data_IF_202962118849
#
_entry.id   IF_202962118849
#
_cell.length_a   1.000
_cell.length_b   1.000
_cell.length_c   1.000
_cell.angle_alpha   90.00
_cell.angle_beta   90.00
_cell.angle_gamma   90.00
#
_symmetry.space_group_name_H-M   'P 1'
#
loop_
_entity.id
_entity.type
_entity.pdbx_description
1 polymer ?
#
# COMPACT_ATOMS: atom_id res chain seq x y z
N UNK A 1 11.70 -23.38 -49.38
CA UNK A 1 11.27 -22.70 -49.53
C UNK A 1 10.31 -22.45 -48.87
N UNK A 2 10.55 -21.88 -47.96
CA UNK A 2 10.65 -20.66 -46.82
C UNK A 2 9.35 -19.50 -47.20
N UNK A 3 8.21 -19.47 -46.18
CA UNK A 3 7.86 -18.77 -46.16
C UNK A 3 7.92 -17.95 -44.47
N UNK A 4 8.75 -17.47 -44.26
CA UNK A 4 9.45 -16.59 -43.00
C UNK A 4 7.72 -15.44 -43.09
N UNK A 5 6.82 -15.32 -41.86
CA UNK A 5 6.07 -14.38 -41.91
C UNK A 5 6.27 -13.76 -40.79
N UNK A 6 6.70 -12.47 -40.58
CA UNK A 6 7.18 -11.61 -39.49
C UNK A 6 6.56 -11.55 -38.45
N UNK A 7 7.29 -11.57 -37.30
CA UNK A 7 6.98 -11.70 -35.59
C UNK A 7 6.09 -10.33 -35.46
N UNK A 8 5.81 -8.97 -36.43
CA UNK A 8 6.16 -7.85 -36.26
C UNK A 8 4.98 -6.92 -35.25
N UNK A 9 3.83 -7.79 -34.46
CA UNK A 9 2.55 -7.17 -33.94
C UNK A 9 2.47 -7.42 -33.16
N UNK A 10 3.03 -6.89 -32.22
CA UNK A 10 2.79 -6.56 -30.61
C UNK A 10 3.61 -5.56 -30.14
N UNK A 11 4.18 -4.55 -30.68
CA UNK A 11 4.48 -3.42 -29.59
C UNK A 11 3.24 -2.75 -29.13
N UNK A 12 4.26 -2.78 -27.00
CA UNK A 12 3.01 -2.07 -26.74
C UNK A 12 2.69 -0.40 -27.32
N UNK A 13 1.52 -0.23 -27.13
CA UNK A 13 1.29 1.07 -27.98
C UNK A 13 2.04 2.25 -27.10
N UNK A 14 2.74 2.94 -27.70
CA UNK A 14 3.63 4.07 -26.99
C UNK A 14 2.49 5.44 -26.76
N UNK A 15 1.36 5.54 -26.14
CA UNK A 15 0.21 5.95 -25.97
C UNK A 15 -0.62 5.77 -24.97
N UNK A 16 -0.14 6.13 -23.53
CA UNK A 16 -0.48 6.36 -22.17
C UNK A 16 0.09 5.48 -21.13
N UNK A 17 1.50 6.46 -20.87
CA UNK A 17 2.36 5.71 -20.16
C UNK A 17 2.81 6.67 -18.90
N UNK A 18 2.25 6.13 -17.52
CA UNK A 18 1.89 6.49 -16.40
C UNK A 18 3.66 6.97 -15.97
N UNK A 19 3.37 8.16 -15.03
CA UNK A 19 4.65 9.20 -14.85
C UNK A 19 5.83 8.83 -14.03
N UNK A 20 5.78 7.33 -13.35
CA UNK A 20 6.73 6.85 -12.92
C UNK A 20 7.50 5.92 -13.68
N UNK A 21 6.63 5.79 -14.82
CA UNK A 21 8.38 4.76 -16.28
C UNK A 21 8.91 6.22 -16.86
N UNK A 22 8.34 7.59 -17.11
CA UNK A 22 9.33 8.65 -17.35
C UNK A 22 10.43 8.18 -17.15
N UNK A 23 11.32 8.21 -16.17
CA UNK A 23 12.39 8.21 -16.00
C UNK A 23 13.69 6.65 -16.00
N UNK A 24 12.73 6.25 -15.81
CA UNK A 24 12.87 4.46 -16.42
C UNK A 24 13.08 3.64 -17.92
N UNK A 25 12.30 4.80 -18.70
CA UNK A 25 12.34 4.52 -19.76
C UNK A 25 13.24 4.10 -20.85
N UNK A 26 14.74 4.96 -20.72
CA UNK A 26 16.03 4.58 -21.46
C UNK A 26 17.34 3.16 -20.56
N UNK A 27 16.39 2.28 -19.95
CA UNK A 27 16.27 1.03 -19.80
C UNK A 27 16.04 -0.27 -20.10
N UNK A 28 14.50 -0.19 -20.79
CA UNK A 28 14.29 -0.96 -21.39
C UNK A 28 15.17 -2.04 -22.24
N UNK A 29 15.52 -3.19 -22.02
CA UNK A 29 16.39 -4.15 -22.34
C UNK A 29 15.28 -4.32 -23.78
N UNK A 30 15.34 -4.56 -24.73
CA UNK A 30 14.57 -5.44 -26.39
C UNK A 30 14.52 -6.54 -25.58
N UNK A 31 15.42 -7.22 -25.22
CA UNK A 31 15.26 -8.94 -24.82
C UNK A 31 14.06 -9.16 -24.34
N UNK A 32 12.86 -9.93 -24.34
CA UNK A 32 11.73 -10.53 -24.14
C UNK A 32 12.32 -11.47 -22.86
N UNK A 33 11.29 -11.05 -21.85
CA UNK A 33 11.12 -12.03 -20.32
C UNK A 33 11.59 -13.73 -20.52
N UNK A 34 11.12 -14.08 -21.25
CA UNK A 34 11.13 -15.33 -21.53
C UNK A 34 12.97 -16.04 -22.34
N UNK A 35 13.30 -15.44 -22.96
CA UNK A 35 14.96 -15.25 -23.40
C UNK A 35 15.65 -14.97 -22.04
N UNK A 36 15.30 -14.00 -21.41
CA UNK A 36 16.17 -13.11 -20.21
C UNK A 36 16.09 -14.92 -19.32
N UNK A 37 15.25 -15.35 -18.59
CA UNK A 37 15.06 -16.43 -17.93
C UNK A 37 15.79 -17.74 -18.44
N UNK A 38 15.86 -17.93 -19.84
CA UNK A 38 16.63 -19.15 -20.60
C UNK A 38 18.08 -19.01 -20.37
N UNK A 39 18.98 -17.29 -20.87
CA UNK A 39 19.70 -17.11 -20.74
C UNK A 39 20.15 -16.75 -19.27
N UNK A 40 19.54 -16.71 -18.39
CA UNK A 40 19.92 -17.15 -16.91
C UNK A 40 19.82 -18.57 -16.36
N UNK A 41 19.57 -19.15 -17.31
CA UNK A 41 19.65 -20.96 -17.07
C UNK A 41 18.60 -21.41 -16.22
N UNK A 42 17.05 -20.33 -15.83
CA UNK A 42 16.64 -20.91 -14.67
C UNK A 42 15.35 -21.47 -15.43
N UNK A 43 15.39 -21.61 -16.61
CA UNK A 43 14.35 -22.46 -17.62
C UNK A 43 14.98 -22.98 -19.29
N UNK A 44 14.41 -23.71 -19.44
CA UNK A 44 14.61 -24.08 -20.69
C UNK A 44 13.53 -23.52 -21.51
N UNK A 45 14.44 -23.44 -23.29
CA UNK A 45 13.55 -22.59 -24.11
C UNK A 45 12.57 -23.48 -24.33
N UNK A 46 12.75 -24.79 -24.31
CA UNK A 46 11.12 -25.94 -24.20
C UNK A 46 9.90 -25.70 -23.20
N UNK A 47 10.83 -25.64 -22.32
CA UNK A 47 9.82 -24.76 -21.14
C UNK A 47 9.02 -23.67 -21.40
N UNK A 48 9.97 -22.89 -21.80
CA UNK A 48 9.25 -21.67 -22.45
C UNK A 48 8.46 -21.65 -23.62
N UNK A 49 8.38 -22.10 -24.36
CA UNK A 49 7.62 -23.26 -25.71
C UNK A 49 6.08 -23.37 -25.18
N UNK A 50 6.00 -24.29 -24.18
CA UNK A 50 5.16 -25.24 -23.67
C UNK A 50 4.36 -24.10 -22.62
N UNK A 51 4.79 -22.94 -21.89
CA UNK A 51 4.39 -21.92 -21.00
C UNK A 51 3.87 -21.26 -21.96
N UNK A 52 4.14 -20.63 -23.53
CA UNK A 52 3.37 -19.67 -24.25
C UNK A 52 2.39 -20.41 -24.77
N UNK A 53 2.35 -21.77 -25.25
CA UNK A 53 1.40 -22.40 -25.59
C UNK A 53 0.01 -22.28 -24.63
N UNK A 54 0.59 -22.73 -23.76
CA UNK A 54 -0.62 -22.47 -22.10
C UNK A 54 -0.90 -21.09 -22.52
N UNK A 55 -0.47 -19.95 -22.34
CA UNK A 55 -0.97 -18.66 -22.76
C UNK A 55 -1.57 -18.21 -23.81
N UNK A 56 -1.29 -18.73 -25.03
CA UNK A 56 -2.25 -18.72 -25.99
C UNK A 56 -3.36 -18.99 -26.10
N UNK A 57 -3.77 -20.34 -25.32
CA UNK A 57 -4.67 -20.84 -25.11
C UNK A 57 -5.69 -20.16 -23.50
N UNK A 58 -5.26 -20.07 -22.79
CA UNK A 58 -5.77 -19.48 -21.41
C UNK A 58 -5.57 -17.69 -21.26
N UNK A 59 -4.76 -17.02 -21.89
CA UNK A 59 -4.41 -15.87 -21.45
C UNK A 59 -3.71 -15.63 -19.98
N UNK A 60 -3.43 -14.44 -19.50
CA UNK A 60 -2.19 -14.47 -18.31
C UNK A 60 -1.12 -14.09 -18.62
N UNK A 61 -0.13 -13.73 -17.88
CA UNK A 61 1.22 -13.50 -17.91
C UNK A 61 2.24 -14.30 -17.76
N UNK A 62 3.25 -14.51 -18.99
CA UNK A 62 4.03 -15.76 -19.26
C UNK A 62 5.29 -16.15 -17.59
N UNK A 63 4.87 -15.24 -17.16
CA UNK A 63 6.13 -15.20 -15.61
C UNK A 63 5.29 -15.95 -14.52
N UNK A 64 3.92 -15.77 -14.58
CA UNK A 64 2.76 -16.85 -13.77
C UNK A 64 2.79 -18.14 -13.88
N UNK A 65 2.60 -18.12 -15.39
CA UNK A 65 2.18 -19.26 -15.63
C UNK A 65 3.75 -20.29 -15.65
N UNK A 66 4.70 -19.64 -15.70
CA UNK A 66 5.53 -20.53 -15.31
C UNK A 66 6.02 -20.99 -13.89
N UNK A 67 5.93 -19.85 -12.77
CA UNK A 67 5.64 -19.95 -11.66
C UNK A 67 4.73 -21.19 -11.16
N UNK A 68 3.65 -20.88 -11.55
CA UNK A 68 2.58 -22.01 -11.69
C UNK A 68 3.06 -23.21 -11.63
N UNK A 69 3.49 -23.75 -12.56
CA UNK A 69 3.74 -24.82 -13.20
C UNK A 69 5.22 -25.17 -12.58
N UNK A 70 5.69 -24.70 -11.38
CA UNK A 70 6.55 -25.03 -10.66
C UNK A 70 8.47 -24.85 -11.36
N UNK A 71 8.05 -24.30 -12.85
CA UNK A 71 9.18 -23.98 -13.85
C UNK A 71 9.98 -22.92 -13.17
N UNK A 72 10.05 -22.14 -13.22
CA UNK A 72 10.81 -21.10 -12.11
C UNK A 72 9.99 -20.57 -10.64
N UNK A 73 11.20 -20.01 -9.87
CA UNK A 73 10.31 -19.60 -8.52
C UNK A 73 10.07 -18.28 -8.51
N UNK A 74 9.15 -17.35 -7.77
CA UNK A 74 9.11 -16.11 -7.88
C UNK A 74 10.58 -14.74 -7.89
N UNK A 75 10.98 -15.48 -6.95
CA UNK A 75 12.18 -14.75 -6.74
C UNK A 75 12.98 -14.64 -8.05
N UNK A 76 13.12 -15.79 -8.93
CA UNK A 76 13.88 -15.95 -10.04
C UNK A 76 13.07 -14.79 -10.96
N UNK A 77 11.82 -14.81 -11.09
CA UNK A 77 10.85 -14.21 -11.86
C UNK A 77 10.92 -12.58 -11.53
N UNK A 78 10.85 -12.10 -10.23
CA UNK A 78 11.12 -10.92 -9.56
C UNK A 78 12.88 -10.76 -10.03
N UNK A 79 13.86 -11.00 -9.80
CA UNK A 79 15.62 -10.91 -10.37
C UNK A 79 15.36 -10.51 -11.54
N UNK A 80 14.56 -11.59 -12.75
CA UNK A 80 14.60 -11.02 -14.12
C UNK A 80 14.04 -10.23 -14.65
N UNK A 81 12.60 -10.01 -13.75
CA UNK A 81 11.94 -8.23 -14.21
C UNK A 81 12.69 -7.31 -13.61
N UNK A 82 13.62 -7.11 -12.29
CA UNK A 82 14.37 -6.38 -11.97
C UNK A 82 15.36 -5.55 -13.28
N UNK A 83 16.07 -6.32 -13.23
CA UNK A 83 16.81 -6.74 -14.22
C UNK A 83 16.60 -6.03 -16.06
N UNK A 84 15.30 -6.37 -16.61
CA UNK A 84 14.75 -5.92 -17.18
C UNK A 84 14.16 -4.18 -17.59
N UNK A 85 13.55 -4.50 -16.11
CA UNK A 85 12.93 -2.98 -16.12
C UNK A 85 13.75 -2.25 -15.07
N UNK A 86 14.65 -2.39 -14.77
CA UNK A 86 15.99 -1.47 -14.07
C UNK A 86 15.63 -1.08 -12.60
N UNK A 87 14.79 -2.23 -12.18
CA UNK A 87 14.52 -2.33 -10.51
C UNK A 87 15.91 -2.94 -9.95
N UNK A 88 15.57 -2.98 -8.57
CA UNK A 88 16.62 -3.75 -7.90
C UNK A 88 15.80 -4.61 -7.18
N UNK A 89 16.15 -6.06 -7.40
CA UNK A 89 15.45 -6.97 -6.32
C UNK A 89 16.19 -7.06 -4.78
N UNK A 90 15.11 -7.56 -4.11
CA UNK A 90 15.77 -8.06 -2.52
C UNK A 90 15.20 -8.62 -2.07
N UNK A 91 16.13 -9.72 -1.52
CA UNK A 91 15.67 -10.65 -0.68
C UNK A 91 15.09 -10.89 0.78
N UNK A 92 15.38 -9.50 1.26
CA UNK A 92 14.57 -9.31 2.44
C UNK A 92 14.66 -7.67 2.97
N UNK A 93 13.60 -7.48 3.24
CA UNK A 93 13.52 -6.02 4.05
C UNK A 93 13.77 -5.80 5.05
N UNK A 94 14.66 -4.76 5.18
CA UNK A 94 15.02 -4.47 7.21
C UNK A 94 13.67 -3.82 8.00
N UNK A 95 12.98 -4.89 8.73
CA UNK A 95 11.87 -4.50 9.45
C UNK A 95 11.92 -2.59 10.16
N UNK A 96 12.91 -2.77 10.64
CA UNK A 96 12.99 -1.78 11.54
C UNK A 96 13.53 -0.48 11.31
N UNK A 97 13.72 -0.35 9.78
CA UNK A 97 14.07 1.35 9.12
C UNK A 97 12.47 1.32 8.37
N UNK A 98 11.67 0.88 8.63
CA UNK A 98 10.64 1.12 8.15
C UNK A 98 10.01 2.62 8.94
N UNK A 99 9.72 3.45 7.94
CA UNK A 99 9.33 4.38 8.50
C UNK A 99 7.94 4.27 9.04
N UNK A 100 7.57 4.65 10.23
CA UNK A 100 6.04 4.42 10.95
C UNK A 100 4.78 5.77 10.68
N UNK A 101 6.25 6.85 9.82
CA UNK A 101 5.18 8.06 9.02
C UNK A 101 4.45 7.63 7.84
N UNK A 102 5.28 6.98 7.36
CA UNK A 102 4.44 6.11 6.12
C UNK A 102 3.54 5.03 5.98
N UNK A 103 3.93 4.51 6.84
CA UNK A 103 3.20 3.47 7.35
C UNK A 103 1.26 3.61 7.48
N UNK A 104 1.53 4.83 8.42
CA UNK A 104 0.18 5.28 8.81
C UNK A 104 -0.56 6.39 7.85
N UNK A 105 0.01 6.50 6.47
CA UNK A 105 -0.79 7.14 5.38
C UNK A 105 -1.05 6.32 4.73
N UNK A 106 -0.94 4.78 4.08
CA UNK A 106 -1.31 3.83 3.73
C UNK A 106 -2.44 2.46 4.46
N UNK A 107 -3.34 2.11 4.18
CA UNK A 107 -4.07 1.45 4.72
C UNK A 107 -3.78 -0.17 4.48
N UNK A 108 -3.73 -0.78 5.70
CA UNK A 108 -3.34 -2.22 5.86
C UNK A 108 -3.70 -2.89 4.65
N UNK A 109 -5.37 -2.95 4.00
CA UNK A 109 -5.84 -3.30 3.30
C UNK A 109 -5.01 -3.28 2.03
N UNK A 110 -5.09 -1.84 1.54
CA UNK A 110 -4.28 -1.91 0.20
C UNK A 110 -2.94 -2.21 0.02
N UNK A 111 -2.25 -2.12 1.04
CA UNK A 111 -0.66 -2.61 1.39
C UNK A 111 -0.38 -3.88 1.20
N UNK A 112 -1.87 -4.53 1.53
CA UNK A 112 -1.78 -6.61 1.68
C UNK A 112 -2.45 -6.68 0.03
N UNK A 113 -3.61 -6.14 -0.59
CA UNK A 113 -3.78 -6.50 -1.39
C UNK A 113 -3.04 -6.10 -2.56
N UNK A 114 -2.32 -5.36 -2.59
CA UNK A 114 -1.68 -4.99 -3.86
C UNK A 114 -0.14 -5.22 -3.54
N UNK A 115 -0.10 -6.43 -2.50
CA UNK A 115 1.90 -6.10 -1.98
C UNK A 115 2.92 -5.41 -2.10
N UNK A 116 2.57 -4.25 -1.44
CA UNK A 116 3.27 -2.86 -1.48
C UNK A 116 3.73 -2.53 -0.39
N UNK A 117 4.91 -1.83 0.09
CA UNK A 117 5.22 -0.90 1.59
C UNK A 117 5.86 -0.17 1.54
N UNK A 118 5.82 1.00 1.87
CA UNK A 118 6.63 2.21 1.91
C UNK A 118 7.83 1.21 3.09
N UNK A 119 9.03 2.26 2.92
CA UNK A 119 10.44 2.17 3.66
C UNK A 119 10.90 3.03 4.15
N UNK A 120 11.12 3.73 3.30
CA UNK A 120 11.96 5.23 3.90
C UNK A 120 12.00 6.34 2.68
N UNK A 121 11.80 7.73 3.79
CA UNK A 121 11.75 8.50 2.67
C UNK A 121 13.21 9.12 2.42
N UNK A 122 13.69 9.37 1.41
CA UNK A 122 14.74 9.84 1.12
C UNK A 122 14.78 11.05 1.37
N UNK A 123 16.73 11.63 1.01
CA UNK A 123 16.42 13.45 1.52
C UNK A 123 16.27 14.06 0.06
N UNK A 124 15.74 14.03 -1.39
CA UNK A 124 15.45 14.40 -2.18
C UNK A 124 13.83 14.44 -2.11
N UNK A 125 12.86 14.05 -1.02
CA UNK A 125 11.49 14.03 -0.99
C UNK A 125 10.49 12.54 -1.59
N UNK A 126 11.67 11.70 -2.86
CA UNK A 126 10.91 10.36 -3.07
C UNK A 126 11.16 9.55 -1.90
N UNK A 127 10.29 8.63 -2.26
CA UNK A 127 9.56 7.35 -0.97
C UNK A 127 10.39 6.27 -1.82
N UNK A 128 10.78 5.62 -1.32
CA UNK A 128 11.47 4.27 -1.47
C UNK A 128 10.07 2.72 -0.67
N UNK A 129 10.15 2.81 -1.79
CA UNK A 129 8.72 1.30 -1.70
C UNK A 129 9.53 -0.10 -2.07
N UNK A 130 8.96 -1.23 -1.70
CA UNK A 130 8.89 -2.58 -2.02
C UNK A 130 7.25 -2.89 -2.96
N UNK A 131 7.79 -3.32 -3.44
CA UNK A 131 6.44 -4.32 -4.06
C UNK A 131 6.98 -5.64 -4.92
N UNK A 132 5.96 -5.76 -4.86
CA UNK A 132 5.57 -7.77 -5.10
C UNK A 132 5.49 -7.79 -7.35
N UNK A 133 4.74 -6.56 -7.59
CA UNK A 133 4.59 -6.64 -9.04
C UNK A 133 4.87 -4.98 -9.28
N UNK A 134 5.93 -5.10 -10.22
CA UNK A 134 6.38 -3.90 -10.83
C UNK A 134 5.52 -3.53 -12.09
N UNK A 135 4.42 -4.50 -12.48
CA UNK A 135 3.60 -3.80 -13.79
C UNK A 135 2.05 -3.58 -13.43
N UNK A 136 1.88 -3.44 -11.66
CA UNK A 136 0.90 -3.34 -10.98
C UNK A 136 0.68 -1.49 -11.02
N UNK A 137 0.84 -0.94 -12.52
CA UNK A 137 1.18 0.81 -12.48
C UNK A 137 -0.76 1.39 -11.31
N UNK A 138 -1.28 1.07 -12.09
CA UNK A 138 -2.29 2.42 -11.08
C UNK A 138 -2.38 1.46 -9.74
N UNK A 139 -1.86 0.86 -8.98
CA UNK A 139 -1.98 0.62 -7.47
C UNK A 139 -0.29 1.84 -6.90
N UNK A 140 0.44 1.65 -8.16
CA UNK A 140 2.01 2.15 -7.79
C UNK A 140 1.44 4.22 -7.89
N UNK A 141 0.94 4.18 -8.74
CA UNK A 141 -0.04 5.66 -8.65
C UNK A 141 -1.04 6.21 -8.07
N UNK A 142 -1.85 5.31 -7.20
CA UNK A 142 -2.41 5.26 -5.98
C UNK A 142 -1.83 5.57 -5.49
N UNK A 143 -0.65 4.73 -4.79
CA UNK A 143 0.47 4.82 -3.63
C UNK A 143 1.16 5.82 -3.70
N UNK A 144 1.13 6.36 -4.39
CA UNK A 144 2.40 7.76 -5.06
C UNK A 144 1.76 9.26 -4.89
N UNK A 145 -0.17 8.48 -4.60
CA UNK A 145 -0.67 9.70 -4.44
C UNK A 145 -1.05 9.74 -2.76
N UNK A 146 -1.21 8.79 -2.43
CA UNK A 146 -1.14 8.58 -0.78
C UNK A 146 -0.19 8.74 0.20
N UNK A 147 1.09 9.39 -0.82
CA UNK A 147 2.63 9.44 -0.05
C UNK A 147 2.49 10.56 -0.30
N UNK A 148 2.39 11.47 -1.30
CA UNK A 148 2.39 12.85 -1.51
C UNK A 148 3.96 12.53 -2.01
N UNK A 149 4.34 12.01 -3.03
CA UNK A 149 5.66 11.70 -3.38
C UNK A 149 6.16 10.73 -4.70
N UNK A 150 7.18 10.60 -5.03
CA UNK A 150 7.52 10.49 -6.63
C UNK A 150 8.37 9.11 -5.79
N UNK A 151 7.50 7.59 -6.66
CA UNK A 151 8.10 6.38 -6.21
C UNK A 151 9.36 5.98 -6.33
N UNK A 152 10.27 5.41 -5.30
CA UNK A 152 11.35 4.58 -6.00
C UNK A 152 11.08 3.40 -5.52
N UNK A 153 10.91 2.11 -6.55
CA UNK A 153 10.31 1.21 -6.49
C UNK A 153 11.60 0.18 -6.55
N UNK A 154 11.82 -0.91 -5.06
CA UNK A 154 12.15 -2.12 -5.63
C UNK A 154 11.63 -3.24 -5.04
N UNK A 155 12.10 -4.59 -5.65
CA UNK A 155 11.14 -5.57 -5.77
C UNK A 155 11.76 -6.69 -4.66
N UNK A 156 10.44 -6.79 -4.07
CA UNK A 156 10.58 -8.04 -3.10
C UNK A 156 9.57 -9.10 -3.49
N UNK A 157 9.68 -10.36 -3.02
CA UNK A 157 8.36 -11.15 -3.24
C UNK A 157 7.22 -10.90 -1.94
N UNK A 158 6.32 -11.53 -2.61
CA UNK A 158 4.79 -11.37 -2.07
C UNK A 158 4.75 -11.76 -0.42
N UNK A 159 5.67 -13.08 -0.06
CA UNK A 159 6.34 -13.93 1.47
C UNK A 159 6.80 -12.49 1.97
N UNK A 160 7.96 -11.73 1.41
CA UNK A 160 9.06 -10.77 2.41
C UNK A 160 8.03 -9.58 2.35
N UNK A 161 7.29 -9.51 1.68
CA UNK A 161 6.43 -8.03 1.35
C UNK A 161 5.46 -8.23 2.73
N UNK A 162 4.24 -9.20 2.75
CA UNK A 162 3.59 -9.83 3.59
C UNK A 162 4.05 -9.34 4.55
N UNK A 163 5.19 -9.76 5.65
CA UNK A 163 5.95 -10.02 6.84
C UNK A 163 6.43 -9.12 7.14
N UNK A 164 6.76 -7.93 6.62
CA UNK A 164 7.04 -6.58 6.61
C UNK A 164 5.74 -5.65 6.68
N UNK A 165 4.76 -6.25 6.71
CA UNK A 165 3.41 -5.56 6.75
C UNK A 165 3.20 -5.87 8.08
N UNK A 166 2.96 -7.16 8.26
CA UNK A 166 2.44 -7.53 10.04
C UNK A 166 3.21 -6.89 10.41
N UNK A 167 4.61 -7.05 10.38
CA UNK A 167 5.56 -6.39 11.36
C UNK A 167 5.43 -5.10 11.73
N UNK A 168 4.98 -4.12 10.64
CA UNK A 168 4.93 -2.63 10.53
C UNK A 168 4.01 -2.13 11.21
N UNK A 169 2.75 -2.99 10.74
CA UNK A 169 1.32 -2.51 11.22
C UNK A 169 1.10 -2.86 12.69
N UNK A 170 1.65 -3.73 13.09
CA UNK A 170 1.70 -4.79 14.51
C UNK A 170 2.28 -3.79 15.73
N UNK A 171 3.60 -3.07 15.24
CA UNK A 171 4.32 -2.05 15.71
C UNK A 171 3.57 -0.34 15.68
N UNK A 172 3.00 -0.59 14.46
CA UNK A 172 2.52 1.07 14.93
C UNK A 172 1.42 0.90 15.64
N UNK A 173 0.72 -0.19 15.46
CA UNK A 173 -0.79 -0.67 17.08
C UNK A 173 -0.01 -0.38 18.43
N UNK A 174 1.48 -0.93 18.20
CA UNK A 174 1.94 -1.30 19.97
C UNK A 174 2.64 0.35 20.52
N UNK A 175 2.69 0.98 19.00
CA UNK A 175 3.78 2.16 19.84
C UNK A 175 1.77 3.39 20.17
N UNK A 176 0.75 3.10 18.78
CA UNK A 176 -0.03 3.48 19.57
C UNK A 176 -0.73 3.60 20.92
N UNK A 177 -0.42 1.93 20.99
CA UNK A 177 -1.14 1.80 22.62
C UNK A 177 -0.42 2.33 23.54
N UNK A 178 0.90 2.15 23.87
CA UNK A 178 1.97 2.83 24.63
C UNK A 178 2.01 4.08 24.55
N UNK A 179 1.88 5.16 23.85
CA UNK A 179 1.77 6.36 23.76
C UNK A 179 0.15 6.48 24.51
N UNK A 180 -0.60 5.80 24.13
CA UNK A 180 -2.15 6.19 24.80
C UNK A 180 -1.81 5.50 26.49
N UNK A 181 -0.99 4.84 26.73
CA UNK A 181 -0.50 4.53 28.08
C UNK A 181 0.52 5.55 28.58
N UNK A 182 1.05 5.86 28.10
CA UNK A 182 2.24 6.97 28.36
C UNK A 182 1.23 8.66 28.80
N UNK A 183 0.37 8.62 27.55
CA UNK A 183 -0.61 9.80 28.15
C UNK A 183 -1.36 9.44 29.32
N UNK A 184 -1.60 8.43 30.06
CA UNK A 184 -1.94 7.99 31.14
C UNK A 184 -1.53 8.40 32.26
N UNK A 185 -1.67 9.69 32.85
CA UNK A 185 -2.52 10.03 34.15
C UNK A 185 -3.62 11.54 34.29
N UNK A 186 -4.25 11.41 33.68
CA UNK A 186 -5.68 12.50 33.73
C UNK A 186 -6.42 11.85 32.75
N UNK A 187 -7.02 10.70 32.72
CA UNK A 187 -8.31 10.26 32.35
C UNK A 187 -9.60 10.37 31.52
N UNK A 188 -9.09 11.75 31.19
CA UNK A 188 -10.15 12.37 30.75
C UNK A 188 -10.41 13.97 30.32
N UNK A 189 -8.80 14.72 30.94
CA UNK A 189 -8.58 15.62 30.30
C UNK A 189 -7.74 15.30 28.78
N UNK A 190 -6.93 14.61 29.02
CA UNK A 190 -6.41 13.76 27.80
C UNK A 190 -7.01 13.71 26.45
N UNK A 191 -8.29 12.64 26.49
CA UNK A 191 -9.28 13.14 25.68
C UNK A 191 -10.24 14.26 24.97
N UNK A 192 -10.56 14.95 26.47
CA UNK A 192 -10.74 16.11 25.97
C UNK A 192 -9.59 17.47 25.23
N UNK A 193 -8.72 17.41 25.78
CA UNK A 193 -7.42 17.93 24.91
C UNK A 193 -7.48 17.61 23.74
N UNK A 194 -7.26 16.23 23.35
CA UNK A 194 -7.21 15.80 21.67
C UNK A 194 -8.52 16.41 20.71
N UNK A 195 -9.78 15.85 21.49
CA UNK A 195 -10.81 16.46 20.35
C UNK A 195 -10.91 17.80 20.16
N UNK A 196 -10.33 18.83 21.08
CA UNK A 196 -10.14 20.41 21.25
C UNK A 196 -9.10 20.30 20.27
N UNK A 197 -8.15 19.99 20.14
CA UNK A 197 -7.03 20.76 19.56
C UNK A 197 -7.57 19.54 17.65
N UNK A 198 -8.01 18.67 17.59
CA UNK A 198 -8.77 18.32 16.56
C UNK A 198 -9.73 19.24 15.86
N UNK A 199 -10.63 19.64 16.90
CA UNK A 199 -11.77 20.42 16.69
C UNK A 199 -10.82 22.04 16.16
N UNK A 200 -9.96 22.51 16.64
CA UNK A 200 -9.54 23.75 16.60
C UNK A 200 -9.04 23.87 15.20
N UNK A 201 -7.82 22.80 15.01
CA UNK A 201 -7.78 22.13 13.58
C UNK A 201 -8.37 22.38 11.68
N UNK A 202 -9.65 22.17 12.26
CA UNK A 202 -10.79 21.88 11.55
C UNK A 202 -10.67 23.09 10.06
N UNK A 203 -10.40 24.28 10.73
CA UNK A 203 -10.42 25.52 9.79
C UNK A 203 -9.15 25.41 8.60
N UNK A 204 -8.36 24.47 8.82
CA UNK A 204 -7.80 23.95 7.92
C UNK A 204 -8.56 22.67 6.96
N UNK A 205 -8.53 23.02 5.33
CA UNK A 205 -8.82 21.57 4.59
C UNK A 205 -8.55 20.76 4.97
N UNK A 206 -7.69 20.02 5.62
CA UNK A 206 -6.70 19.24 5.86
C UNK A 206 -7.82 18.01 5.87
N UNK A 207 -7.79 16.09 5.55
CA UNK A 207 -8.31 15.36 6.02
C UNK A 207 -7.58 14.93 7.93
N UNK A 208 -6.34 15.44 7.62
CA UNK A 208 -5.14 15.01 8.80
C UNK A 208 -6.58 15.17 10.45
N UNK A 209 -6.37 16.27 10.84
CA UNK A 209 -7.28 16.40 12.03
C UNK A 209 -8.90 15.37 11.91
N UNK A 210 -9.39 14.92 11.04
CA UNK A 210 -10.47 14.20 10.83
C UNK A 210 -10.13 13.09 11.46
N UNK A 211 -8.74 12.28 10.61
CA UNK A 211 -8.49 11.02 10.83
C UNK A 211 -8.59 11.00 12.19
N UNK A 212 -7.79 12.03 13.14
CA UNK A 212 -7.33 12.29 14.59
C UNK A 212 -8.55 12.18 15.24
N UNK A 213 -9.48 13.12 14.93
CA UNK A 213 -10.81 12.86 16.20
C UNK A 213 -11.11 11.50 15.91
N UNK A 214 -11.63 10.77 14.34
CA UNK A 214 -12.32 9.50 14.64
C UNK A 214 -11.14 8.27 15.19
N UNK A 215 -9.82 8.29 14.83
CA UNK A 215 -8.76 7.56 15.90
C UNK A 215 -8.90 7.22 17.74
N UNK A 216 -8.99 8.96 17.90
CA UNK A 216 -9.16 9.47 19.37
C UNK A 216 -10.86 8.66 19.61
N UNK A 217 -11.68 8.55 18.42
CA UNK A 217 -12.82 7.77 19.75
C UNK A 217 -13.19 6.29 19.47
N UNK A 218 -12.52 6.17 18.16
CA UNK A 218 -12.46 4.45 18.52
C UNK A 218 -11.69 3.79 19.48
N UNK A 219 -10.67 4.52 19.41
CA UNK A 219 -9.86 4.19 20.83
C UNK A 219 -10.26 4.65 21.99
N UNK A 220 -10.72 5.43 22.54
CA UNK A 220 -11.78 5.55 23.56
C UNK A 220 -13.19 4.48 23.49
N UNK A 221 -13.70 4.33 22.78
CA UNK A 221 -14.26 3.33 22.83
C UNK A 221 -14.27 1.71 23.37
N UNK A 222 -13.32 1.61 22.39
CA UNK A 222 -12.71 0.27 22.90
C UNK A 222 -11.85 0.58 24.31
N UNK A 223 -11.38 1.45 25.44
CA UNK A 223 -10.79 1.71 26.10
C UNK A 223 -12.11 1.82 27.31
N UNK A 224 -13.45 2.46 27.06
CA UNK A 224 -14.48 2.43 27.93
C UNK A 224 -15.76 1.37 27.81
N UNK A 225 -14.77 0.21 26.81
CA UNK A 225 -16.22 -1.08 26.69
C UNK A 225 -17.22 -0.72 25.87
N UNK A 226 -16.90 0.30 25.20
CA UNK A 226 -18.46 0.37 24.48
C UNK A 226 -18.94 -0.20 23.26
N UNK A 227 -20.18 -0.59 23.41
CA UNK A 227 -20.41 -1.66 22.39
C UNK A 227 -20.92 -1.16 21.27
N UNK A 228 -21.22 0.13 20.87
CA UNK A 228 -21.38 1.09 19.81
C UNK A 228 -21.12 2.39 19.89
N UNK A 229 -20.44 2.54 19.29
CA UNK A 229 -20.44 4.34 19.01
C UNK A 229 -21.55 5.19 17.98
N UNK A 230 -22.30 6.03 18.19
CA UNK A 230 -23.69 6.80 18.22
C UNK A 230 -23.02 8.17 17.51
N UNK A 231 -23.29 8.62 16.26
CA UNK A 231 -22.88 9.78 15.34
C UNK A 231 -24.37 10.54 15.07
N UNK A 232 -24.48 11.91 15.89
CA UNK A 232 -26.24 12.02 15.40
C UNK A 232 -25.70 13.04 15.12
N UNK A 233 -26.02 13.73 13.64
CA UNK A 233 -26.34 15.29 13.25
C UNK A 233 -26.94 15.77 13.56
N UNK A 234 -26.78 16.85 14.85
CA UNK A 234 -28.41 17.72 14.90
C UNK A 234 -28.10 19.27 14.22
N UNK A 235 -29.35 20.46 14.30
CA UNK A 235 -29.82 21.04 13.80
C UNK A 235 -28.19 22.26 13.65
N UNK A 236 -27.25 22.57 14.95
CA UNK A 236 -26.20 23.14 15.10
C UNK A 236 -24.85 22.20 15.41
N UNK A 237 -25.11 21.36 15.99
CA UNK A 237 -23.80 20.24 16.83
C UNK A 237 -23.71 18.70 15.58
N UNK A 238 -23.03 17.76 16.15
CA UNK A 238 -23.24 16.73 16.29
C UNK A 238 -22.93 16.26 17.37
N UNK A 239 -23.58 15.14 17.87
CA UNK A 239 -23.65 14.19 19.25
C UNK A 239 -23.38 13.00 18.91
N UNK A 240 -21.62 12.53 19.58
CA UNK A 240 -21.38 11.30 19.46
C UNK A 240 -21.64 11.02 21.02
N UNK A 241 -22.12 9.79 20.47
CA UNK A 241 -22.67 8.61 22.25
C UNK A 241 -22.14 7.66 22.04
N UNK A 242 -21.40 6.71 23.13
CA UNK A 242 -21.17 5.82 23.29
C UNK A 242 -22.19 5.07 24.00
N UNK A 243 -22.63 3.83 23.50
CA UNK A 243 -23.51 2.49 24.18
C UNK A 243 -22.61 1.75 25.09
N UNK A 244 -22.84 1.64 26.22
CA UNK A 244 -21.94 1.36 27.66
C UNK A 244 -22.89 0.64 28.23
N UNK A 245 -22.82 -1.21 28.10
CA UNK A 245 -23.87 -2.00 29.12
C UNK A 245 -25.01 -1.59 28.57
N UNK A 246 -25.86 -1.19 27.70
CA UNK A 246 -26.79 -0.50 26.74
C UNK A 246 -27.53 0.15 27.22
N UNK A 247 -26.70 1.87 27.94
CA UNK A 247 -26.69 2.38 28.18
C UNK A 247 -25.56 3.78 27.52
N UNK A 248 -26.68 4.68 27.04
CA UNK A 248 -26.26 5.79 25.69
C UNK A 248 -25.53 7.06 26.68
N UNK A 249 -24.26 7.21 26.83
CA UNK A 249 -23.48 8.34 27.45
C UNK A 249 -22.93 8.94 26.18
N UNK A 250 -23.37 10.65 26.26
CA UNK A 250 -23.16 11.47 25.91
C UNK A 250 -21.66 11.86 25.67
N UNK A 251 -20.27 11.82 25.01
CA UNK A 251 -19.04 12.24 25.34
C UNK A 251 -18.77 13.39 24.29
N UNK A 252 -19.07 13.58 23.23
CA UNK A 252 -18.65 14.97 22.55
C UNK A 252 -20.01 15.76 21.42
N UNK A 253 -19.80 17.03 21.53
CA UNK A 253 -20.41 17.44 21.01
C UNK A 253 -19.83 18.49 19.99
N UNK A 254 -19.04 18.11 18.62
CA UNK A 254 -18.65 18.83 18.02
C UNK A 254 -19.74 19.72 17.02
N UNK A 255 -19.44 20.64 16.65
CA UNK A 255 -19.43 21.66 15.70
C UNK A 255 -20.34 21.29 14.07
N UNK A 256 -21.72 21.19 13.93
CA UNK A 256 -21.74 20.56 12.43
C UNK A 256 -21.04 20.49 11.62
N UNK A 257 -20.08 21.67 11.42
CA UNK A 257 -19.57 21.43 9.68
C UNK A 257 -19.10 19.96 9.93
N UNK A 258 -18.60 19.07 10.90
CA UNK A 258 -17.88 17.78 10.54
C UNK A 258 -19.05 16.87 10.26
N UNK A 259 -19.81 17.09 10.24
CA UNK A 259 -21.02 16.19 8.99
C UNK A 259 -20.72 15.40 7.75
N UNK A 260 -20.00 15.86 6.98
CA UNK A 260 -19.46 15.73 5.70
C UNK A 260 -18.63 14.50 5.83
N UNK A 261 -17.63 15.03 6.38
CA UNK A 261 -16.65 13.90 6.52
C UNK A 261 -16.95 12.35 7.13
N UNK A 262 -17.77 12.60 7.96
CA UNK A 262 -18.28 11.31 8.88
C UNK A 262 -19.18 10.31 8.28
N UNK A 263 -20.19 10.80 7.59
CA UNK A 263 -21.03 9.75 6.82
C UNK A 263 -20.62 9.57 5.49
N UNK A 264 -19.66 9.91 4.89
CA UNK A 264 -19.02 9.27 3.46
C UNK A 264 -18.80 7.93 3.59
#
# INVERSE_FOLDING_TARGET
>A
MDTSISIDDLTVPSATMPSLMKDHVLLFTERRIGELLVSKSFVTEKTVNDALEVQRERGGRLGEILVGQRSITEQQLLETLGQQLGFTFREKIQHQAISDELINRVPINFAKQFKVIPLERKDNGDVLIAASDPLAIAALDDLAVLLDAPLVVQLATSLVIVEAINFSYDRGTAHAAAAMEEMGDDDLAGFAHDVEEAIDLLDSEDEAPIIKLVNSLISQSVKEHASDIHIEPTEKDISVRFRIDGILYEKIRPPKKLHAPITS
#
